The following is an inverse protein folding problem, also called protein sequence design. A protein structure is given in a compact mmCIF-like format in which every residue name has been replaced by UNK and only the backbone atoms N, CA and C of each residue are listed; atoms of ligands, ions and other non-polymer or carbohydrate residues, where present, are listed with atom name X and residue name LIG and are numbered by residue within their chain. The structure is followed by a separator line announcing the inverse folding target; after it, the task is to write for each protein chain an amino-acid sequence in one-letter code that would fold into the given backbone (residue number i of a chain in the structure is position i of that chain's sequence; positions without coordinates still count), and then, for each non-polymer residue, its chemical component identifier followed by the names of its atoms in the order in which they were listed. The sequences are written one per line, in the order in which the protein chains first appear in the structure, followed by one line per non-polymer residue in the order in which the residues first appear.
data_IF_692048064070
#
_entry.id   IF_692048064070
#
_cell.length_a   1.000
_cell.length_b   1.000
_cell.length_c   1.000
_cell.angle_alpha   90.00
_cell.angle_beta   90.00
_cell.angle_gamma   90.00
#
_symmetry.space_group_name_H-M   'P 1'
#
loop_
_entity.id
_entity.type
_entity.pdbx_description
1 polymer ?
#
# COMPACT_ATOMS: atom_id res chain seq x y z
N UNK A 1 -11.29 10.26 6.62
CA UNK A 1 -10.31 9.86 6.19
C UNK A 1 -10.41 8.42 5.89
N UNK A 2 -10.23 7.28 4.50
CA UNK A 2 -10.63 6.49 4.40
C UNK A 2 -9.41 5.58 4.76
N UNK A 3 -9.17 4.17 5.17
CA UNK A 3 -8.27 3.60 5.18
C UNK A 3 -8.36 2.17 4.29
N UNK A 4 -7.80 1.65 3.40
CA UNK A 4 -7.49 0.81 1.94
C UNK A 4 -6.44 -0.01 2.29
N UNK A 5 -6.39 -1.29 2.20
CA UNK A 5 -5.29 -2.16 2.68
C UNK A 5 -5.79 -3.04 0.94
N UNK A 6 -4.49 -3.30 0.19
CA UNK A 6 -4.51 -3.65 -1.20
C UNK A 6 -4.25 -5.27 -0.71
N UNK A 7 -4.85 -6.45 -1.42
CA UNK A 7 -4.32 -7.48 -0.99
C UNK A 7 -5.25 -7.98 -2.06
N UNK A 8 -3.91 -8.95 -2.42
CA UNK A 8 -4.37 -10.26 -3.88
C UNK A 8 -4.99 -11.21 -3.58
N UNK A 9 -6.19 -11.55 -3.38
CA UNK A 9 -7.13 -12.85 -3.52
C UNK A 9 -6.49 -13.77 -3.82
N UNK A 10 -5.58 -13.79 -5.41
CA UNK A 10 -5.29 -15.12 -5.46
C UNK A 10 -4.25 -15.93 -4.81
N UNK A 11 -3.41 -15.07 -4.09
CA UNK A 11 -2.43 -15.20 -3.21
C UNK A 11 -2.75 -15.35 -1.69
N UNK A 12 -2.49 -16.69 -1.13
CA UNK A 12 -2.65 -17.17 0.16
C UNK A 12 -1.98 -16.28 0.99
N UNK A 13 -0.71 -16.00 0.52
CA UNK A 13 0.17 -15.08 1.42
C UNK A 13 -0.13 -14.01 2.34
N UNK A 14 -0.76 -13.25 0.55
CA UNK A 14 -1.12 -11.99 0.66
C UNK A 14 -2.51 -11.73 1.32
N UNK A 15 -3.24 -12.36 0.81
CA UNK A 15 -4.67 -12.62 2.03
C UNK A 15 -4.41 -13.13 3.47
N UNK A 16 -3.31 -13.61 3.94
CA UNK A 16 -3.30 -14.33 5.49
C UNK A 16 -2.76 -13.33 6.09
N UNK A 17 -0.95 -12.25 5.43
CA UNK A 17 -0.63 -11.48 5.63
C UNK A 17 -1.75 -9.82 5.93
N UNK A 18 -2.37 -9.59 5.02
CA UNK A 18 -3.56 -8.43 5.17
C UNK A 18 -4.75 -8.67 6.15
N UNK A 19 -4.89 -10.41 6.11
CA UNK A 19 -5.99 -10.17 7.70
C UNK A 19 -5.35 -9.82 9.18
N UNK A 20 -3.94 -10.31 9.15
CA UNK A 20 -2.76 -10.12 10.46
C UNK A 20 -2.52 -8.52 10.33
N UNK A 21 -2.81 -7.72 9.08
CA UNK A 21 -2.68 -6.44 8.94
C UNK A 21 -3.74 -5.56 9.35
N UNK A 22 -4.74 -6.03 9.30
CA UNK A 22 -6.43 -5.66 9.77
C UNK A 22 -6.11 -5.85 10.59
N UNK A 23 -6.25 -6.98 11.38
CA UNK A 23 -6.40 -7.14 13.16
C UNK A 23 -5.48 -6.08 13.86
N UNK A 24 -3.89 -6.00 13.31
CA UNK A 24 -3.34 -5.11 14.12
C UNK A 24 -3.86 -3.41 13.89
N UNK A 25 -4.21 -3.03 12.57
CA UNK A 25 -4.44 -1.79 12.24
C UNK A 25 -5.98 -1.67 13.98
N UNK A 26 -6.76 -2.56 14.08
CA UNK A 26 -8.02 -1.83 14.37
C UNK A 26 -7.80 -1.64 15.50
N UNK A 27 -5.93 -2.51 16.21
CA UNK A 27 -5.66 -2.03 17.71
C UNK A 27 -5.54 -1.19 18.07
N UNK A 28 -4.73 -0.62 17.11
CA UNK A 28 -4.75 0.98 17.13
C UNK A 28 -6.10 2.14 16.30
N UNK A 29 -7.36 1.65 16.45
CA UNK A 29 -8.04 2.38 16.01
C UNK A 29 -8.30 2.49 14.67
N UNK A 30 -7.76 1.81 13.76
CA UNK A 30 -7.38 2.14 12.23
C UNK A 30 -8.34 0.95 11.53
N UNK A 31 -9.55 1.36 10.98
CA UNK A 31 -10.39 0.12 9.84
C UNK A 31 -9.95 0.29 8.62
N UNK A 32 -9.63 -0.77 8.21
CA UNK A 32 -9.17 -0.74 6.65
C UNK A 32 -9.48 -1.65 5.83
N UNK A 33 -10.42 -0.95 4.61
CA UNK A 33 -11.21 -1.75 4.11
C UNK A 33 -10.50 -2.38 2.94
N UNK A 34 -10.62 -3.67 2.80
CA UNK A 34 -10.10 -4.40 1.40
C UNK A 34 -9.84 -3.91 0.22
N UNK A 35 -9.19 -3.41 -0.52
CA UNK A 35 -9.16 -3.07 -1.90
C UNK A 35 -8.26 -4.34 -2.61
N UNK A 36 -9.35 -4.63 -3.63
CA UNK A 36 -8.58 -6.43 -3.99
C UNK A 36 -7.93 -5.95 -5.30
N UNK A 37 -6.43 -6.28 -5.34
CA UNK A 37 -5.53 -5.77 -6.18
C UNK A 37 -5.58 -5.82 -7.49
N UNK A 38 -4.98 -5.46 -7.86
CA UNK A 38 -5.15 -5.49 -10.06
C UNK A 38 -3.92 -6.94 -10.17
N UNK A 39 -4.34 -7.70 -10.84
CA UNK A 39 -3.31 -9.01 -10.74
C UNK A 39 -2.90 -8.71 -11.82
N UNK A 40 -1.20 -8.79 -12.33
CA UNK A 40 -0.38 -8.68 -12.77
C UNK A 40 -0.74 -8.94 -14.33
N UNK A 41 -0.98 -9.89 -14.50
CA UNK A 41 -1.45 -10.37 -15.96
C UNK A 41 -2.72 -9.86 -16.73
N UNK A 42 -3.82 -9.20 -15.59
CA UNK A 42 -4.53 -8.04 -16.48
C UNK A 42 -3.52 -6.78 -16.75
N UNK A 43 -2.66 -6.12 -16.53
CA UNK A 43 -2.03 -4.90 -15.94
C UNK A 43 -2.15 -4.54 -17.63
N UNK A 44 -0.83 -5.20 -18.86
CA UNK A 44 -1.08 -4.62 -19.43
C UNK A 44 -1.85 -4.42 -20.40
N UNK A 45 -3.13 -4.91 -20.23
CA UNK A 45 -4.25 -4.13 -21.20
C UNK A 45 -4.98 -3.69 -20.18
N UNK A 46 -5.47 -3.25 -18.87
CA UNK A 46 -5.46 -1.85 -18.51
C UNK A 46 -4.50 -0.44 -19.01
N UNK A 47 -3.21 -0.60 -18.63
CA UNK A 47 -2.47 0.39 -18.41
C UNK A 47 -2.81 0.70 -20.66
N UNK A 48 -3.13 -0.16 -21.09
CA UNK A 48 -2.83 0.03 -22.73
C UNK A 48 -4.69 0.80 -22.62
N UNK A 49 -5.44 0.36 -22.33
CA UNK A 49 -7.20 1.00 -22.26
C UNK A 49 -7.20 2.73 -21.73
N UNK A 50 -6.50 2.19 -20.54
CA UNK A 50 -5.86 3.93 -20.06
C UNK A 50 -4.92 4.91 -21.14
N UNK A 51 -4.73 4.41 -21.60
CA UNK A 51 -3.49 5.33 -22.70
C UNK A 51 -2.18 5.72 -21.91
N UNK A 52 -2.07 4.93 -21.04
CA UNK A 52 -0.63 4.77 -19.75
C UNK A 52 0.29 4.58 -20.47
N UNK A 53 1.70 5.59 -21.20
CA UNK A 53 3.01 5.05 -21.31
C UNK A 53 3.90 4.13 -19.94
N UNK A 54 4.01 2.84 -21.00
CA UNK A 54 5.05 1.87 -19.91
C UNK A 54 6.38 2.57 -19.89
N UNK A 55 6.91 2.93 -19.07
CA UNK A 55 8.19 2.44 -19.32
C UNK A 55 9.02 1.38 -18.97
N UNK A 56 9.81 1.36 -19.86
CA UNK A 56 10.75 0.39 -20.08
C UNK A 56 12.34 0.08 -19.31
N UNK A 57 11.73 0.31 -18.19
CA UNK A 57 12.96 -0.06 -16.86
C UNK A 57 12.85 -1.60 -16.68
N UNK A 58 14.32 -1.68 -16.87
CA UNK A 58 14.44 -3.27 -16.39
C UNK A 58 14.04 -3.23 -14.72
N UNK A 59 13.22 -4.74 -14.56
CA UNK A 59 12.38 -4.40 -13.30
C UNK A 59 12.71 -5.71 -12.52
N UNK A 60 13.43 -6.06 -11.34
CA UNK A 60 13.28 -6.84 -10.36
C UNK A 60 12.29 -7.12 -9.94
N UNK A 61 12.32 -8.93 -10.24
CA UNK A 61 11.11 -9.58 -9.48
C UNK A 61 9.83 -9.81 -10.38
N UNK A 62 9.70 -9.62 -11.76
CA UNK A 62 9.17 -9.64 -13.06
C UNK A 62 7.70 -8.71 -12.92
N UNK A 63 8.05 -8.52 -14.28
CA UNK A 63 7.26 -6.57 -14.88
C UNK A 63 5.69 -7.02 -14.38
N UNK A 64 5.03 -7.79 -14.45
CA UNK A 64 3.66 -8.31 -14.33
C UNK A 64 3.34 -7.47 -12.80
N UNK A 65 3.81 -8.01 -12.02
CA UNK A 65 3.11 -8.28 -10.78
C UNK A 65 3.47 -6.10 -10.11
N UNK A 66 4.70 -5.65 -10.56
CA UNK A 66 5.22 -4.66 -10.73
C UNK A 66 4.46 -3.56 -10.69
N UNK A 67 3.78 -3.88 -12.43
CA UNK A 67 2.51 -3.12 -13.11
C UNK A 67 1.03 -3.43 -12.23
N UNK A 68 0.72 -4.95 -11.89
CA UNK A 68 -0.21 -5.05 -10.82
C UNK A 68 -0.70 -3.98 -9.66
N UNK A 69 0.72 -3.85 -8.97
CA UNK A 69 0.73 -3.43 -7.71
C UNK A 69 0.88 -1.54 -8.13
N UNK A 70 1.37 -0.78 -9.45
CA UNK A 70 0.88 0.24 -10.17
C UNK A 70 -0.32 0.71 -9.75
N UNK A 71 -0.93 -0.10 -10.69
CA UNK A 71 -2.37 0.24 -10.62
C UNK A 71 -3.40 0.18 -9.86
N UNK A 72 -3.06 -0.66 -8.92
CA UNK A 72 -3.98 -0.75 -7.79
C UNK A 72 -3.49 0.65 -6.90
N UNK A 73 -2.41 1.30 -6.55
CA UNK A 73 -2.55 2.28 -5.78
C UNK A 73 -3.06 3.58 -6.87
N UNK A 74 -2.76 3.26 -8.35
CA UNK A 74 -3.48 4.21 -9.59
C UNK A 74 -4.87 4.64 -9.53
N UNK A 75 -5.76 3.20 -9.50
CA UNK A 75 -7.31 3.39 -9.09
C UNK A 75 -7.36 3.94 -7.19
N UNK A 76 -6.79 3.45 -6.42
CA UNK A 76 -6.75 4.45 -5.23
C UNK A 76 -7.01 5.73 -5.20
N UNK A 77 -5.70 6.22 -5.96
CA UNK A 77 -5.65 7.52 -6.18
C UNK A 77 -6.67 8.52 -6.82
N UNK A 78 -7.39 7.74 -7.89
CA UNK A 78 -8.56 8.02 -8.81
C UNK A 78 -9.74 8.22 -7.54
N UNK A 79 -10.12 6.79 -6.32
CA UNK A 79 -10.76 6.76 -5.43
C UNK A 79 -10.66 8.07 -4.55
N UNK A 80 -9.64 8.34 -4.43
CA UNK A 80 -9.50 9.24 -3.62
C UNK A 80 -9.31 10.83 -3.60
N UNK A 81 -9.15 10.90 -5.21
CA UNK A 81 -9.21 12.37 -6.07
C UNK A 81 -11.15 12.64 -6.54
N UNK A 82 -11.82 11.54 -6.34
CA UNK A 82 -13.79 11.66 -6.64
C UNK A 82 -13.94 11.62 -5.28
N UNK A 83 -13.44 11.19 -4.11
CA UNK A 83 -14.43 11.44 -3.11
C UNK A 83 -13.54 12.36 -2.34
N UNK A 84 -12.79 13.34 -2.70
CA UNK A 84 -12.40 14.85 -2.50
C UNK A 84 -12.19 14.84 -0.93
N UNK A 85 -10.94 13.70 -0.29
CA UNK A 85 -10.77 13.11 1.18
C UNK A 85 -9.42 12.28 0.85
N UNK A 86 -8.46 12.45 1.94
CA UNK A 86 -6.87 12.06 1.90
C UNK A 86 -7.69 10.36 2.32
N UNK A 87 -7.18 9.61 1.77
CA UNK A 87 -6.71 8.12 1.50
C UNK A 87 -5.43 7.60 2.53
N UNK A 88 -5.87 6.79 3.31
CA UNK A 88 -4.38 5.86 3.57
C UNK A 88 -4.49 4.48 3.06
N UNK A 89 -3.44 3.94 2.80
CA UNK A 89 -2.99 3.33 1.58
C UNK A 89 -1.94 1.92 2.18
N UNK A 90 -2.64 0.56 2.45
CA UNK A 90 -1.51 -0.07 3.22
C UNK A 90 -1.27 -1.04 2.43
N UNK A 91 -0.43 -1.57 2.28
CA UNK A 91 -0.27 -3.09 1.28
C UNK A 91 -0.21 -4.36 2.32
N UNK A 92 -0.23 -5.62 1.67
CA UNK A 92 -0.76 -6.17 2.73
C UNK A 92 0.06 -6.32 3.62
N UNK A 93 1.31 -6.43 3.41
CA UNK A 93 2.49 -6.99 4.49
C UNK A 93 2.55 -5.20 5.17
N UNK A 94 2.04 -4.08 5.42
CA UNK A 94 2.08 -3.31 6.05
C UNK A 94 1.05 -3.32 7.62
N UNK A 95 2.57 -3.88 8.40
CA UNK A 95 2.29 -4.04 9.78
C UNK A 95 2.33 -2.93 10.21
N UNK A 96 1.03 -2.29 11.19
CA UNK A 96 1.75 -1.21 12.43
C UNK A 96 2.12 -1.72 13.74
N UNK A 97 3.06 -0.94 13.73
CA UNK A 97 4.18 -1.20 15.36
C UNK A 97 3.54 -0.44 16.11
N UNK A 98 3.13 1.12 15.62
CA UNK A 98 2.54 2.04 16.76
C UNK A 98 1.38 2.78 16.19
N UNK A 99 0.80 3.23 17.10
CA UNK A 99 -0.40 4.63 16.47
C UNK A 99 0.09 5.39 15.79
N UNK A 100 -0.75 6.09 14.69
CA UNK A 100 -0.37 6.63 13.59
C UNK A 100 -0.17 8.26 13.98
N UNK A 101 0.95 8.96 14.04
CA UNK A 101 1.14 10.41 14.57
C UNK A 101 0.16 11.57 13.96
N UNK A 102 -0.80 11.93 14.96
CA UNK A 102 -1.95 12.45 14.22
C UNK A 102 -1.70 14.03 13.51
N UNK A 103 -0.42 14.52 14.56
CA UNK A 103 0.32 15.70 13.87
C UNK A 103 0.76 15.74 12.65
N UNK A 104 1.47 14.63 12.45
CA UNK A 104 2.29 14.04 11.46
C UNK A 104 1.06 14.58 10.09
N UNK A 105 -0.52 13.59 10.17
CA UNK A 105 -1.37 14.02 9.17
C UNK A 105 -1.88 14.86 8.72
N UNK A 106 -1.59 16.06 9.15
CA UNK A 106 -2.34 17.62 9.37
C UNK A 106 -1.16 18.03 8.39
N UNK A 107 -0.43 17.84 7.82
CA UNK A 107 1.21 18.71 7.70
C UNK A 107 1.47 18.45 6.25
N UNK A 108 0.91 17.23 5.67
CA UNK A 108 1.51 16.71 4.04
C UNK A 108 0.09 17.52 3.75
N UNK A 109 0.98 18.19 2.28
CA UNK A 109 -0.11 18.83 1.31
C UNK A 109 -1.07 17.99 0.34
N UNK A 110 0.22 16.51 -0.09
CA UNK A 110 -0.15 15.73 -1.38
C UNK A 110 0.39 14.50 -0.81
N UNK A 111 1.25 13.76 -0.99
CA UNK A 111 1.49 12.62 -0.57
C UNK A 111 2.57 12.34 0.95
N UNK A 112 2.29 11.35 1.61
CA UNK A 112 3.14 11.23 2.82
C UNK A 112 3.32 9.68 2.84
N UNK A 113 5.05 9.38 2.71
CA UNK A 113 5.09 8.06 2.92
C UNK A 113 5.57 7.68 4.62
N UNK A 114 4.71 6.96 4.89
CA UNK A 114 5.04 6.62 6.16
C UNK A 114 5.76 5.09 6.73
N UNK A 115 6.26 4.43 5.78
CA UNK A 115 7.12 3.77 6.01
C UNK A 115 8.59 4.00 5.55
N UNK A 116 9.40 3.41 6.40
CA UNK A 116 11.20 3.75 6.26
C UNK A 116 12.04 2.63 5.11
N UNK A 117 11.97 3.03 3.93
CA UNK A 117 12.85 1.98 2.98
C UNK A 117 14.19 2.40 3.56
N UNK A 118 14.53 2.68 5.09
CA UNK A 118 15.72 2.60 5.41
C UNK A 118 16.95 1.44 5.02
N UNK A 119 17.42 1.71 4.53
CA UNK A 119 18.81 0.54 4.13
C UNK A 119 19.58 0.10 5.03
N UNK A 120 19.48 0.77 6.70
CA UNK A 120 19.65 0.19 7.49
C UNK A 120 18.83 -0.36 8.63
N UNK A 121 17.23 -1.13 7.79
CA UNK A 121 16.67 -1.46 8.84
C UNK A 121 16.97 -2.63 9.87
N UNK A 122 18.05 -3.08 9.76
CA UNK A 122 18.57 -4.15 10.86
C UNK A 122 19.06 -3.24 12.12
N UNK A 123 19.54 -1.75 11.91
CA UNK A 123 19.30 -1.03 13.39
C UNK A 123 18.64 -0.30 13.74
N UNK A 124 17.12 -0.34 13.19
CA UNK A 124 15.66 -0.15 13.86
C UNK A 124 15.08 -1.09 13.88
N UNK A 125 15.36 -2.03 13.76
CA UNK A 125 14.92 -3.48 14.67
C UNK A 125 15.28 -3.60 16.37
N UNK A 126 16.75 -3.22 15.89
CA UNK A 126 17.62 -3.60 17.40
C UNK A 126 17.18 -2.11 18.36
N UNK A 127 16.78 -0.98 17.99
CA UNK A 127 16.14 0.10 19.17
C UNK A 127 14.59 -0.21 19.15
N UNK A 128 13.59 -0.89 18.53
CA UNK A 128 12.56 -1.27 18.53
C UNK A 128 12.17 -2.42 19.62
N UNK A 129 13.29 -2.92 19.42
CA UNK A 129 13.54 -4.74 20.11
C UNK A 129 14.50 -4.27 21.50
N UNK A 130 14.58 -2.98 21.88
CA UNK A 130 15.41 -2.27 23.03
C UNK A 130 14.54 -1.83 23.85
N UNK A 131 13.37 -1.29 23.28
CA UNK A 131 12.02 -0.75 24.34
C UNK A 131 11.21 -1.81 24.77
#
# INVERSE_FOLDING_TARGET
MQSKIIVLDSSDISVSMGKKCIARAKEFGVELEIFDAIHGADAPEIIKELGLRQYRAKMKGGRLGVLGCFLSHYFLWHECVEANEPFMIFEHDAYMLRPLPKKVLKLFPDILKLDSLDPYRDTYDAELNAQ
#
